data_IF_642306496378
#
_entry.id   IF_642306496378
#
_cell.length_a   1.000
_cell.length_b   1.000
_cell.length_c   1.000
_cell.angle_alpha   90.00
_cell.angle_beta   90.00
_cell.angle_gamma   90.00
#
_symmetry.space_group_name_H-M   'P 1'
#
loop_
_entity.id
_entity.type
_entity.pdbx_description
1 polymer ?
#
# COMPACT_ATOMS: atom_id res chain seq x y z
N UNK A 1 -16.89 -5.17 9.58
CA UNK A 1 -15.67 -5.18 10.00
C UNK A 1 -15.59 -6.39 9.19
N UNK A 2 -14.18 -6.09 8.40
CA UNK A 2 -13.51 -7.61 7.97
C UNK A 2 -12.98 -8.28 8.77
N UNK A 3 -13.03 -9.74 8.71
CA UNK A 3 -11.59 -10.33 9.81
C UNK A 3 -10.64 -10.01 9.31
N UNK A 4 -9.33 -9.88 9.80
CA UNK A 4 -8.03 -9.98 9.78
C UNK A 4 -7.37 -11.08 10.92
N UNK A 5 -6.87 -11.25 9.68
CA UNK A 5 -5.35 -12.71 10.83
C UNK A 5 -4.25 -12.25 10.68
N UNK A 6 -3.59 -12.57 11.61
CA UNK A 6 -2.06 -12.91 11.54
C UNK A 6 -1.79 -13.52 10.55
N UNK A 7 -0.53 -13.66 9.80
CA UNK A 7 0.00 -14.63 8.94
C UNK A 7 0.94 -15.50 9.71
N UNK A 8 0.92 -16.70 10.70
CA UNK A 8 1.39 -17.26 11.33
C UNK A 8 3.08 -17.88 10.25
N UNK A 9 4.26 -17.15 11.14
CA UNK A 9 5.19 -17.81 10.81
C UNK A 9 5.80 -16.23 9.50
N UNK A 10 5.29 -15.32 9.56
CA UNK A 10 5.26 -14.39 8.26
C UNK A 10 5.77 -13.14 9.34
N UNK A 11 6.64 -12.28 8.90
CA UNK A 11 6.97 -11.26 9.90
C UNK A 11 7.72 -10.12 8.65
N UNK A 12 7.68 -9.22 9.13
CA UNK A 12 8.28 -7.67 7.85
C UNK A 12 9.85 -8.11 8.31
N UNK A 13 10.37 -8.05 7.11
CA UNK A 13 11.87 -8.17 6.85
C UNK A 13 12.73 -7.01 7.59
N UNK A 14 13.68 -7.26 8.70
CA UNK A 14 14.13 -6.33 9.29
C UNK A 14 14.85 -5.25 8.89
N UNK A 15 15.07 -5.17 7.48
CA UNK A 15 15.37 -4.19 6.75
C UNK A 15 13.91 -3.03 6.70
N UNK A 16 13.10 -3.63 6.26
CA UNK A 16 11.89 -2.93 6.07
C UNK A 16 11.22 -2.81 7.52
N UNK A 17 11.31 -3.20 8.14
CA UNK A 17 11.10 -2.73 10.09
C UNK A 17 11.51 -1.62 10.41
N UNK A 18 12.97 -1.78 10.50
CA UNK A 18 14.12 -0.63 10.31
C UNK A 18 13.64 0.77 9.69
N UNK A 19 13.43 0.66 8.80
CA UNK A 19 13.35 1.96 7.75
C UNK A 19 11.94 2.44 8.29
N UNK A 20 10.48 1.47 8.37
CA UNK A 20 9.71 1.95 8.92
C UNK A 20 9.95 3.13 10.39
N UNK A 21 10.19 2.06 11.16
CA UNK A 21 11.21 2.89 12.80
C UNK A 21 11.17 4.26 12.67
N UNK A 22 12.49 4.17 11.57
CA UNK A 22 13.06 5.35 11.24
C UNK A 22 11.93 6.38 10.60
N UNK A 23 11.17 6.27 9.88
CA UNK A 23 9.95 6.80 9.99
C UNK A 23 8.91 7.33 10.06
N UNK A 24 8.80 6.37 11.91
CA UNK A 24 8.30 6.65 12.81
C UNK A 24 8.59 7.76 13.71
N UNK A 25 9.99 7.94 13.72
CA UNK A 25 10.71 8.53 14.63
C UNK A 25 10.95 9.86 13.81
N UNK A 26 10.98 10.23 12.41
CA UNK A 26 10.84 11.15 11.79
C UNK A 26 9.72 12.08 12.00
N UNK A 27 8.49 11.42 12.08
CA UNK A 27 7.07 11.99 11.55
C UNK A 27 6.57 12.09 13.18
N UNK A 28 7.13 11.00 14.16
CA UNK A 28 6.34 10.96 15.38
C UNK A 28 4.86 10.81 15.67
N UNK A 29 4.93 9.81 14.89
CA UNK A 29 3.70 9.57 14.87
C UNK A 29 3.59 7.71 13.70
N UNK A 30 2.67 6.77 13.78
CA UNK A 30 2.59 5.06 13.45
C UNK A 30 2.76 5.38 11.74
N UNK A 31 3.59 4.65 11.69
CA UNK A 31 3.92 4.11 10.01
C UNK A 31 2.89 2.64 9.75
N UNK A 32 2.54 2.78 8.57
CA UNK A 32 1.76 1.21 8.20
C UNK A 32 2.69 0.98 7.07
N UNK A 33 3.10 -0.39 7.18
CA UNK A 33 3.87 -1.36 6.09
C UNK A 33 2.75 -1.98 5.58
N UNK A 34 1.81 -1.81 4.09
CA UNK A 34 0.80 -2.34 3.50
C UNK A 34 1.23 -2.18 1.78
N UNK A 35 -0.17 -3.26 1.37
CA UNK A 35 -0.21 -3.14 -0.16
C UNK A 35 0.89 -4.30 -0.65
N UNK A 36 1.62 -3.13 -1.41
CA UNK A 36 2.41 -4.15 -2.74
C UNK A 36 3.96 -5.13 -2.23
N UNK A 37 4.41 -3.78 -1.44
CA UNK A 37 5.73 -4.58 -0.90
C UNK A 37 5.48 -5.90 -0.16
N UNK A 38 4.34 -5.81 1.12
CA UNK A 38 4.40 -7.12 1.73
C UNK A 38 3.80 -8.20 0.57
N UNK A 39 2.81 -7.77 -0.39
CA UNK A 39 2.60 -8.89 -1.34
C UNK A 39 3.50 -9.48 -1.63
N UNK A 40 4.25 -8.98 -2.77
CA UNK A 40 5.62 -9.33 -3.24
C UNK A 40 6.31 -10.18 -2.37
N UNK A 41 6.64 -9.45 -0.97
CA UNK A 41 7.69 -10.71 0.08
C UNK A 41 7.03 -11.37 0.37
N UNK A 42 5.61 -11.80 0.17
CA UNK A 42 5.08 -13.02 1.05
C UNK A 42 5.17 -14.07 -0.40
N UNK A 43 4.96 -13.74 -1.71
CA UNK A 43 5.18 -14.28 -2.76
C UNK A 43 6.87 -14.63 -3.09
N UNK A 44 7.53 -14.11 -2.46
CA UNK A 44 9.32 -14.29 -3.04
C UNK A 44 9.65 -13.26 -4.28
N UNK A 45 9.16 -12.39 -3.90
CA UNK A 45 9.10 -11.53 -5.83
C UNK A 45 9.86 -10.33 -4.97
N UNK A 46 11.19 -9.89 -5.77
CA UNK A 46 11.48 -8.16 -5.46
C UNK A 46 10.19 -7.23 -5.34
N UNK A 47 9.93 -6.51 -4.33
CA UNK A 47 9.20 -5.20 -4.30
C UNK A 47 9.64 -4.25 -5.37
N UNK A 48 8.34 -3.82 -6.01
CA UNK A 48 8.88 -2.61 -6.79
C UNK A 48 9.64 -1.18 -6.53
N UNK A 49 8.44 -1.05 -5.23
CA UNK A 49 8.35 0.00 -4.52
C UNK A 49 7.77 -0.53 -3.14
N UNK A 50 8.68 0.49 -1.98
CA UNK A 50 7.87 0.35 -0.62
C UNK A 50 6.76 1.46 -0.32
N UNK A 51 5.64 0.79 0.39
CA UNK A 51 4.63 1.85 0.59
C UNK A 51 4.65 1.90 2.11
N UNK A 52 5.04 3.18 2.72
CA UNK A 52 4.78 3.63 4.28
C UNK A 52 3.68 4.24 4.42
N UNK A 53 2.55 3.88 4.84
CA UNK A 53 1.31 4.73 4.61
C UNK A 53 1.31 5.58 6.50
N UNK A 54 0.74 7.09 6.36
CA UNK A 54 1.65 7.79 7.55
C UNK A 54 0.18 8.96 7.67
N UNK A 55 -0.36 9.18 8.85
CA UNK A 55 -1.54 9.59 9.01
C UNK A 55 -0.75 11.00 10.11
N UNK A 56 -0.52 12.61 9.31
CA UNK A 56 0.11 13.32 9.93
C UNK A 56 -0.92 14.59 10.24
N UNK A 57 -0.78 15.18 11.33
CA UNK A 57 -1.94 16.47 11.54
C UNK A 57 -1.48 17.34 10.82
N UNK A 58 -2.37 18.20 9.88
CA UNK A 58 -2.18 19.25 9.33
C UNK A 58 -1.24 20.08 9.64
N UNK A 59 -1.15 21.04 10.78
CA UNK A 59 -0.13 21.23 11.85
C UNK A 59 1.53 20.70 11.64
N UNK A 60 1.61 19.95 11.56
CA UNK A 60 2.66 18.97 11.74
C UNK A 60 3.32 18.40 10.20
N UNK A 61 2.43 18.60 9.09
CA UNK A 61 2.72 18.44 7.64
C UNK A 61 4.25 19.11 6.89
N UNK A 62 4.51 20.19 7.57
CA UNK A 62 5.74 20.83 7.08
C UNK A 62 6.82 20.36 7.99
N UNK A 63 7.01 19.79 8.96
CA UNK A 63 7.99 19.49 9.81
C UNK A 63 7.84 17.98 9.51
N UNK A 64 6.91 17.07 9.26
CA UNK A 64 7.40 16.10 8.73
C UNK A 64 7.69 15.76 7.90
N UNK A 65 7.51 16.68 6.57
CA UNK A 65 8.41 16.42 5.16
C UNK A 65 9.91 17.05 5.66
N UNK A 66 10.04 17.98 6.37
CA UNK A 66 11.40 18.49 6.41
C UNK A 66 12.16 17.55 7.05
N UNK A 67 11.73 16.55 8.26
CA UNK A 67 12.28 15.13 8.90
C UNK A 67 12.60 13.99 7.67
N UNK A 68 11.20 13.96 6.73
CA UNK A 68 11.64 12.92 5.46
C UNK A 68 12.67 13.15 4.31
N UNK A 69 12.96 14.75 4.46
CA UNK A 69 14.00 15.18 3.53
C UNK A 69 15.30 14.83 4.01
N UNK A 70 15.18 15.10 5.79
CA UNK A 70 16.50 14.66 6.04
C UNK A 70 17.26 13.20 5.97
N UNK A 71 15.92 12.26 6.35
CA UNK A 71 16.03 11.04 6.09
C UNK A 71 16.64 10.15 4.81
N UNK A 72 15.59 11.09 3.71
CA UNK A 72 16.19 10.40 2.37
C UNK A 72 16.41 11.21 1.49
N UNK A 73 16.80 12.91 1.68
CA UNK A 73 17.37 13.99 0.53
C UNK A 73 15.84 13.95 -0.06
N UNK A 74 16.09 14.75 -1.45
CA UNK A 74 14.86 15.22 -2.29
C UNK A 74 14.37 14.42 -2.51
N UNK A 75 12.69 14.69 -2.40
CA UNK A 75 11.75 13.57 -3.16
C UNK A 75 11.92 13.80 -4.60
N UNK A 76 11.95 12.59 -5.21
CA UNK A 76 12.24 12.70 -6.47
C UNK A 76 10.53 12.94 -7.66
N UNK A 77 9.67 12.97 -6.78
CA UNK A 77 8.59 12.65 -7.02
C UNK A 77 7.68 13.56 -5.80
N UNK A 78 6.40 14.88 -5.86
CA UNK A 78 5.19 14.90 -4.97
C UNK A 78 4.36 14.64 -5.98
N UNK A 79 2.66 14.15 -5.57
CA UNK A 79 1.75 14.12 -6.10
C UNK A 79 0.60 14.23 -4.75
N UNK A 80 -0.24 15.84 -5.19
CA UNK A 80 -1.29 15.73 -4.50
C UNK A 80 -2.62 14.83 -5.61
N UNK A 81 -3.10 14.13 -4.49
CA UNK A 81 -4.14 13.47 -5.26
C UNK A 81 -5.52 14.36 -5.24
N UNK A 82 -5.36 15.41 -5.10
CA UNK A 82 -7.03 16.12 -5.69
C UNK A 82 -7.92 15.74 -5.06
N UNK A 83 -8.93 16.45 -5.37
CA UNK A 83 -10.37 16.75 -4.70
C UNK A 83 -11.50 15.34 -5.16
N UNK A 84 -10.70 14.80 -6.49
CA UNK A 84 -11.62 13.27 -7.07
C UNK A 84 -10.99 12.04 -6.79
N UNK A 85 -9.37 12.19 -6.78
CA UNK A 85 -8.83 10.63 -6.71
C UNK A 85 -8.44 10.65 -5.06
N UNK A 86 -8.16 11.59 -4.49
CA UNK A 86 -7.49 11.54 -2.79
C UNK A 86 -8.80 11.25 -1.70
N UNK A 87 -10.08 11.41 -2.09
CA UNK A 87 -11.39 11.85 -1.49
C UNK A 87 -11.66 9.84 -0.93
N UNK A 88 -11.38 9.58 -1.97
CA UNK A 88 -12.02 8.35 -2.26
C UNK A 88 -10.60 6.87 -1.44
N UNK A 89 -9.95 7.00 -1.65
CA UNK A 89 -9.05 6.07 -1.17
C UNK A 89 -8.54 6.86 0.54
N UNK A 90 -8.80 7.87 0.83
CA UNK A 90 -8.25 8.67 1.96
C UNK A 90 -6.68 9.04 1.91
N UNK A 91 -6.26 9.20 0.87
CA UNK A 91 -5.01 9.83 0.12
C UNK A 91 -5.28 11.24 0.41
N UNK A 92 -4.30 12.28 0.75
CA UNK A 92 -3.86 13.39 1.01
C UNK A 92 -2.67 13.77 -0.26
N UNK A 93 -1.71 12.89 -0.51
CA UNK A 93 -0.63 13.42 -0.99
C UNK A 93 0.04 12.28 -0.81
N UNK A 94 1.59 11.71 -2.05
CA UNK A 94 2.39 10.74 -1.87
C UNK A 94 3.22 11.53 -2.10
N UNK A 95 4.83 10.99 -1.40
CA UNK A 95 6.12 11.65 -1.88
C UNK A 95 6.59 10.59 -2.47
N UNK A 96 7.76 10.25 -3.25
CA UNK A 96 8.64 9.22 -3.19
C UNK A 96 9.90 9.68 -3.25
N UNK A 97 10.78 9.28 -2.72
CA UNK A 97 11.87 9.25 -2.54
C UNK A 97 13.04 7.90 -3.25
N UNK A 98 13.99 8.63 -3.78
CA UNK A 98 15.24 7.66 -5.02
C UNK A 98 16.06 7.53 -4.46
N UNK A 99 15.80 5.67 -3.48
CA UNK A 99 16.95 5.29 -2.69
C UNK A 99 17.04 3.80 -3.64
N UNK A 100 17.87 2.83 -3.40
CA UNK A 100 17.72 1.27 -4.43
C UNK A 100 16.37 1.01 -4.30
N UNK A 101 15.46 0.91 -3.74
CA UNK A 101 14.26 0.49 -4.05
C UNK A 101 13.32 1.43 -3.58
N UNK A 102 12.35 1.92 -4.65
CA UNK A 102 12.08 3.91 -4.05
C UNK A 102 10.74 3.57 -2.96
N UNK A 103 10.92 4.48 -2.37
CA UNK A 103 10.14 5.07 -0.96
C UNK A 103 8.99 5.49 -1.34
N UNK A 104 7.78 4.88 -0.96
CA UNK A 104 6.74 6.05 -1.51
C UNK A 104 6.09 6.13 -0.12
N UNK A 105 6.17 7.57 0.40
CA UNK A 105 5.69 7.93 2.16
C UNK A 105 4.08 8.29 1.51
N UNK A 106 3.17 7.99 1.93
CA UNK A 106 1.83 8.05 1.27
C UNK A 106 0.94 8.59 2.52
N UNK A 107 0.62 10.07 2.44
CA UNK A 107 -0.41 10.51 3.24
C UNK A 107 -1.47 9.99 3.52
N UNK A 108 -2.44 9.91 4.60
CA UNK A 108 -3.55 9.56 5.10
C UNK A 108 -4.83 10.88 4.81
N UNK A 109 -5.22 11.00 4.57
CA UNK A 109 -6.60 12.30 5.07
C UNK A 109 -6.87 12.16 6.11
N UNK A 110 -7.15 11.32 6.81
CA UNK A 110 -7.39 11.24 8.01
C UNK A 110 -6.61 10.11 8.66
N UNK A 111 -7.13 9.99 9.88
CA UNK A 111 -6.02 9.00 11.06
C UNK A 111 -7.46 7.86 10.92
N UNK A 112 -6.74 6.44 10.49
CA UNK A 112 -6.96 5.49 10.59
C UNK A 112 -6.60 4.32 10.74
N UNK A 113 -6.97 3.07 11.09
CA UNK A 113 -6.73 1.94 11.46
C UNK A 113 -6.06 1.09 10.65
N UNK A 114 -5.24 0.21 10.63
CA UNK A 114 -4.40 -0.94 9.77
C UNK A 114 -5.73 -1.47 8.86
N UNK A 115 -6.74 -2.04 9.89
CA UNK A 115 -7.96 -2.54 9.04
C UNK A 115 -8.33 -1.88 8.24
N UNK A 116 -9.16 -0.73 8.53
CA UNK A 116 -9.54 0.24 7.30
C UNK A 116 -8.67 0.60 6.14
N UNK A 117 -7.30 0.75 6.44
CA UNK A 117 -6.19 0.90 5.19
C UNK A 117 -6.62 -0.14 4.40
N UNK A 118 -6.35 -1.56 4.63
CA UNK A 118 -6.48 -2.21 3.43
C UNK A 118 -7.74 -2.55 3.08
N UNK A 119 -8.85 -2.33 3.69
CA UNK A 119 -9.95 -2.31 2.97
C UNK A 119 -10.34 -1.59 1.89
N UNK A 120 -9.63 -0.85 1.60
CA UNK A 120 -9.32 0.41 0.45
C UNK A 120 -8.49 0.11 -0.76
N UNK A 121 -8.03 -0.99 -0.46
CA UNK A 121 -6.81 -1.05 -1.67
C UNK A 121 -7.86 -2.22 -3.03
N UNK A 122 -7.39 -1.94 -3.48
CA UNK A 122 -8.29 -2.07 -5.38
C UNK A 122 -8.16 -3.82 -5.38
N UNK A 123 -7.21 -4.67 -4.80
CA UNK A 123 -7.33 -6.03 -5.05
C UNK A 123 -7.27 -7.16 -3.97
N UNK A 124 -7.94 -8.12 -3.72
CA UNK A 124 -7.77 -8.77 -2.60
C UNK A 124 -6.11 -9.26 -2.09
N UNK A 125 -5.26 -9.65 -3.17
CA UNK A 125 -4.37 -10.10 -3.36
C UNK A 125 -3.24 -8.81 -2.85
N UNK A 126 -3.72 -7.30 -2.53
CA UNK A 126 -2.85 -6.50 -1.89
C UNK A 126 -3.56 -6.20 -0.29
N UNK A 127 -4.75 -7.11 -0.42
CA UNK A 127 -4.92 -6.80 1.49
C UNK A 127 -4.24 -7.13 2.57
N UNK A 128 -2.87 -7.01 2.50
CA UNK A 128 -2.08 -7.36 3.50
C UNK A 128 -1.38 -6.32 3.80
N UNK A 129 -0.75 -5.59 5.42
CA UNK A 129 -0.56 -5.05 6.09
C UNK A 129 0.22 -5.29 7.19
N UNK A 130 1.02 -3.89 7.90
CA UNK A 130 1.75 -4.03 9.38
C UNK A 130 2.14 -3.16 9.94
N UNK A 131 1.68 -3.11 11.03
CA UNK A 131 2.06 -1.68 12.08
C UNK A 131 2.96 -2.02 13.68
N UNK A 132 3.39 -3.48 13.58
CA UNK A 132 3.89 -3.98 14.71
C UNK A 132 5.05 -4.94 14.36
N UNK A 133 4.82 -5.03 13.00
CA UNK A 133 6.52 -5.92 12.37
C UNK A 133 5.66 -7.42 12.40
N UNK A 134 4.38 -7.72 13.07
CA UNK A 134 3.37 -9.38 12.83
C UNK A 134 2.90 -8.32 11.43
N UNK A 135 3.01 -9.72 10.17
CA UNK A 135 2.27 -9.70 8.85
C UNK A 135 0.28 -10.14 9.51
N UNK A 136 -0.51 -8.87 9.20
CA UNK A 136 -1.78 -8.91 9.16
C UNK A 136 -2.28 -9.25 7.47
N UNK A 137 -3.34 -9.97 7.44
CA UNK A 137 -4.04 -9.95 6.20
C UNK A 137 -5.36 -10.30 6.32
N UNK A 138 -6.41 -9.51 5.34
CA UNK A 138 -7.84 -9.93 5.02
C UNK A 138 -8.07 -11.26 4.44
N UNK A 139 -9.26 -11.58 4.95
CA UNK A 139 -10.09 -12.75 4.04
C UNK A 139 -9.52 -13.15 2.35
N UNK A 140 -10.05 -11.67 2.13
CA UNK A 140 -9.96 -11.57 0.88
C UNK A 140 -8.07 -11.93 -0.13
N UNK A 141 -7.42 -11.46 0.76
CA UNK A 141 -6.05 -11.71 0.69
C UNK A 141 -5.85 -13.13 0.50
N UNK A 142 -6.26 -14.34 1.38
CA UNK A 142 -6.03 -15.47 1.47
C UNK A 142 -6.86 -15.91 0.77
N UNK A 143 -8.05 -15.72 0.47
CA UNK A 143 -8.74 -16.41 -0.52
C UNK A 143 -7.88 -15.94 -2.17
N UNK A 144 -7.42 -15.53 -1.96
CA UNK A 144 -6.81 -14.58 -3.61
C UNK A 144 -5.32 -15.49 -3.85
N UNK A 145 -4.50 -15.54 -2.74
CA UNK A 145 -3.49 -16.11 -2.21
C UNK A 145 -3.13 -17.70 -2.44
N UNK A 146 -4.28 -18.18 -2.21
CA UNK A 146 -4.54 -20.07 -1.88
C UNK A 146 -4.79 -20.36 -3.40
N UNK A 147 -6.18 -19.48 -4.13
CA UNK A 147 -6.54 -20.11 -5.21
C UNK A 147 -6.13 -19.38 -6.49
N UNK A 148 -4.88 -18.55 -6.05
CA UNK A 148 -4.29 -17.96 -7.44
C UNK A 148 -5.20 -16.93 -8.08
N UNK A 149 -6.15 -16.11 -7.29
CA UNK A 149 -6.92 -15.39 -8.28
C UNK A 149 -6.33 -13.87 -7.32
N UNK A 150 -6.85 -12.71 -8.67
CA UNK A 150 -7.04 -11.49 -8.67
C UNK A 150 -8.56 -10.80 -8.50
N UNK A 151 -9.01 -10.87 -7.28
CA UNK A 151 -10.09 -10.23 -6.98
C UNK A 151 -10.44 -8.73 -6.98
N UNK A 152 -10.94 -7.95 -7.92
CA UNK A 152 -10.81 -6.59 -7.57
C UNK A 152 -12.15 -6.41 -6.52
N UNK A 153 -11.96 -5.38 -5.90
CA UNK A 153 -12.48 -5.30 -4.45
C UNK A 153 -13.22 -4.06 -4.23
N UNK A 154 -12.81 -2.56 -5.29
CA UNK A 154 -13.69 -1.58 -5.00
C UNK A 154 -14.82 -1.27 -5.85
N UNK A 155 -15.73 -0.05 -5.91
CA UNK A 155 -16.55 0.45 -6.52
C UNK A 155 -16.02 1.82 -6.92
N UNK A 156 -16.62 2.22 -7.81
CA UNK A 156 -16.47 3.55 -8.62
C UNK A 156 -15.23 3.82 -9.23
N UNK A 157 -14.41 2.83 -9.38
CA UNK A 157 -12.84 3.40 -10.23
C UNK A 157 -13.50 2.97 -11.70
N UNK A 158 -12.89 4.07 -12.76
CA UNK A 158 -13.14 4.01 -14.07
C UNK A 158 -12.35 2.50 -14.49
N UNK A 159 -12.81 2.07 -15.86
CA UNK A 159 -12.32 0.30 -16.45
C UNK A 159 -10.98 0.34 -16.31
N UNK A 160 -10.36 2.27 -17.35
CA UNK A 160 -9.31 2.16 -17.53
C UNK A 160 -8.13 1.65 -16.20
N UNK A 161 -8.31 2.76 -15.34
CA UNK A 161 -7.53 2.45 -14.16
C UNK A 161 -7.51 0.89 -13.51
N UNK A 162 -8.72 0.40 -14.06
CA UNK A 162 -9.05 -1.32 -13.05
C UNK A 162 -7.82 -2.32 -14.09
N UNK A 163 -8.15 -1.88 -15.13
CA UNK A 163 -7.16 -2.87 -16.51
C UNK A 163 -6.13 -2.69 -16.02
N UNK A 164 -5.37 -0.82 -16.44
CA UNK A 164 -4.14 -1.13 -15.72
C UNK A 164 -3.48 -1.37 -14.38
N UNK A 165 -3.83 -1.38 -13.57
CA UNK A 165 -3.58 -2.53 -12.42
C UNK A 165 -3.81 -3.51 -12.48
N UNK A 166 -4.78 -4.30 -12.99
CA UNK A 166 -4.43 -5.66 -13.65
C UNK A 166 -3.33 -5.95 -14.69
N UNK A 167 -3.78 -5.54 -15.44
CA UNK A 167 -2.45 -6.11 -15.92
C UNK A 167 -0.90 -6.23 -15.30
N UNK A 168 -0.56 -4.94 -15.24
CA UNK A 168 0.68 -5.66 -14.24
C UNK A 168 0.53 -6.20 -13.20
N UNK A 169 -0.70 -6.64 -12.56
CA UNK A 169 -0.71 -7.92 -11.48
C UNK A 169 -0.32 -8.93 -11.99
N UNK A 170 -1.35 -8.95 -13.54
CA UNK A 170 -1.17 -10.36 -14.16
C UNK A 170 0.65 -10.91 -14.72
N UNK A 171 1.25 -9.39 -15.20
CA UNK A 171 2.64 -9.78 -15.80
C UNK A 171 3.45 -10.00 -14.62
N UNK A 172 2.89 -9.56 -13.14
CA UNK A 172 3.92 -10.14 -12.10
C UNK A 172 3.93 -11.45 -11.73
N UNK A 173 2.15 -11.59 -11.84
CA UNK A 173 1.87 -12.86 -11.21
C UNK A 173 1.19 -13.70 -12.52
N UNK A 174 1.85 -14.40 -13.05
CA UNK A 174 0.96 -14.91 -14.59
C UNK A 174 0.42 -16.22 -13.82
N UNK A 175 0.23 -16.72 -13.10
CA UNK A 175 -0.70 -17.73 -12.92
C UNK A 175 -1.96 -17.69 -11.97
N UNK A 176 -2.32 -15.98 -11.52
CA UNK A 176 -2.83 -16.06 -11.49
C UNK A 176 -3.97 -15.33 -12.70
N UNK A 177 -5.51 -15.52 -11.89
CA UNK A 177 -6.81 -15.11 -12.73
C UNK A 177 -7.49 -14.13 -12.29
N UNK A 178 -7.91 -13.63 -13.03
CA UNK A 178 -9.05 -12.50 -12.29
C UNK A 178 -10.24 -12.66 -12.26
N UNK A 179 -10.71 -12.59 -11.38
CA UNK A 179 -12.28 -12.60 -10.93
C UNK A 179 -13.52 -11.81 -10.34
N UNK A 180 -14.52 -11.57 -10.58
CA UNK A 180 -15.23 -10.37 -10.61
C UNK A 180 -15.09 -9.23 -10.92
N UNK A 181 -14.16 -9.26 -11.80
CA UNK A 181 -13.44 -8.19 -12.99
C UNK A 181 -14.71 -7.93 -13.66
N UNK A 182 -15.59 -6.68 -13.96
CA UNK A 182 -16.87 -6.14 -15.01
C UNK A 182 -15.87 -6.56 -16.45
N UNK A 183 -16.44 -6.83 -17.29
CA UNK A 183 -15.85 -6.95 -18.79
C UNK A 183 -15.02 -5.67 -18.85
N UNK A 184 -14.05 -5.54 -19.17
CA UNK A 184 -12.84 -4.39 -19.48
C UNK A 184 -12.74 -4.36 -20.87
N UNK A 185 -13.99 -3.95 -21.70
CA UNK A 185 -13.74 -3.51 -23.34
C UNK A 185 -12.68 -2.64 -23.57
N UNK A 186 -11.32 -3.41 -23.87
CA UNK A 186 -10.26 -3.12 -24.57
C UNK A 186 -10.30 -2.49 -25.50
N UNK A 187 -10.41 -1.25 -26.37
CA UNK A 187 -10.78 -0.48 -27.19
C UNK A 187 -9.34 -0.32 -27.82
#
# INVERSE_FOLDING_TARGET
MTKIFCLEGAAVPQPLAILAAAVEEAINGPVFIAGGVLRDLIHKLPPKDIDLWVYVEEVRQDAAMKALVELFGEPKMEMSTGSTLGNERNIAYIVEFDTPVPVQVIFLSRNMGLDELMEDFDFGLCQVGSNDGNIYATEAFKNDFENKTLTYMRHGETESRIAGRLARLQEKYPEHKPVGIPEVHVI
#
